data_IF_156037730360
#
_entry.id   IF_156037730360
#
_cell.length_a   1.000
_cell.length_b   1.000
_cell.length_c   1.000
_cell.angle_alpha   90.00
_cell.angle_beta   90.00
_cell.angle_gamma   90.00
#
_symmetry.space_group_name_H-M   'P 1'
#
loop_
_entity.id
_entity.type
_entity.pdbx_description
1 polymer ?
#
# COMPACT_ATOMS: atom_id res chain seq x y z
N UNK A 1 6.12 2.93 -6.53
CA UNK A 1 4.30 2.34 -5.63
C UNK A 1 2.98 2.40 -5.72
N UNK A 2 3.10 3.78 -6.11
CA UNK A 2 1.51 4.40 -6.29
C UNK A 2 1.12 3.50 -7.64
N UNK A 3 1.79 2.42 -8.68
CA UNK A 3 1.30 2.06 -9.38
C UNK A 3 1.09 -0.08 -9.00
N UNK A 4 1.81 0.03 -8.04
CA UNK A 4 1.63 -1.35 -7.60
C UNK A 4 0.77 -1.56 -6.35
N UNK A 5 0.10 -0.22 -5.63
CA UNK A 5 -0.99 -0.10 -4.75
C UNK A 5 -1.99 -0.39 -5.53
N UNK A 6 -1.75 0.39 -7.01
CA UNK A 6 -2.82 0.08 -7.58
C UNK A 6 -3.55 -0.92 -8.16
N UNK A 7 -2.81 -1.89 -8.24
CA UNK A 7 -2.40 -3.35 -8.78
C UNK A 7 -3.52 -4.03 -7.59
N UNK A 8 -3.24 -4.00 -6.25
CA UNK A 8 -3.36 -4.55 -5.03
C UNK A 8 -4.91 -4.39 -4.84
N UNK A 9 -5.22 -3.03 -5.16
CA UNK A 9 -6.69 -2.49 -4.85
C UNK A 9 -7.43 -3.31 -5.98
N UNK A 10 -6.92 -3.26 -7.40
CA UNK A 10 -8.11 -4.24 -8.25
C UNK A 10 -7.81 -5.63 -8.09
N UNK A 11 -6.81 -6.11 -7.74
CA UNK A 11 -6.95 -7.31 -7.37
C UNK A 11 -7.83 -8.01 -6.04
N UNK A 12 -7.95 -6.47 -5.20
CA UNK A 12 -8.81 -7.16 -4.32
C UNK A 12 -10.46 -6.06 -3.92
N UNK A 13 -10.42 -5.70 -5.39
CA UNK A 13 -11.90 -4.86 -5.21
C UNK A 13 -12.40 -3.71 -4.20
N UNK A 14 -11.11 -2.97 -3.86
CA UNK A 14 -10.48 -2.03 -2.83
C UNK A 14 -11.00 -0.60 -3.98
N UNK A 15 -11.21 0.17 -3.15
CA UNK A 15 -11.49 1.96 -3.81
C UNK A 15 -10.54 2.36 -2.69
N UNK A 16 -9.91 3.60 -3.55
CA UNK A 16 -9.18 4.56 -2.25
C UNK A 16 -10.31 4.87 -0.84
N UNK A 17 -11.70 4.69 -0.54
CA UNK A 17 -12.31 4.66 0.99
C UNK A 17 -11.38 3.75 1.69
N UNK A 18 -11.58 2.78 1.40
CA UNK A 18 -11.60 1.35 1.97
C UNK A 18 -9.76 1.58 2.25
N UNK A 19 -8.80 2.39 1.29
CA UNK A 19 -7.45 2.84 1.39
C UNK A 19 -7.49 3.97 2.95
N UNK A 20 -8.37 4.57 2.90
CA UNK A 20 -8.77 5.44 3.92
C UNK A 20 -8.94 4.90 5.36
N UNK A 21 -9.80 4.03 4.99
CA UNK A 21 -10.10 2.81 6.05
C UNK A 21 -8.94 2.55 6.89
N UNK A 22 -8.22 1.60 6.32
CA UNK A 22 -6.93 0.83 6.28
C UNK A 22 -6.10 1.91 7.21
N UNK A 23 -5.68 2.74 6.78
CA UNK A 23 -4.85 4.19 7.22
C UNK A 23 -5.52 4.93 8.31
N UNK A 24 -6.66 4.57 8.43
CA UNK A 24 -7.39 5.33 9.65
C UNK A 24 -6.95 7.07 9.38
N UNK A 25 -7.64 7.46 7.76
CA UNK A 25 -7.47 8.91 7.65
C UNK A 25 -8.78 9.65 6.81
N UNK A 26 -8.99 10.56 6.33
CA UNK A 26 -9.99 10.22 5.05
C UNK A 26 -9.68 10.04 3.63
N UNK A 27 -10.64 10.13 3.39
CA UNK A 27 -10.46 9.57 1.67
C UNK A 27 -9.87 10.79 0.52
N UNK A 28 -10.31 12.16 1.31
CA UNK A 28 -9.26 13.58 0.83
C UNK A 28 -7.78 13.25 1.20
N UNK A 29 -7.06 12.81 2.30
CA UNK A 29 -5.34 13.04 2.35
C UNK A 29 -5.62 11.34 1.77
N UNK A 30 -5.56 10.35 1.46
CA UNK A 30 -5.80 9.17 0.69
C UNK A 30 -5.70 9.78 -0.68
N UNK A 31 -6.46 10.55 -1.49
CA UNK A 31 -6.29 11.60 -2.73
C UNK A 31 -5.58 12.35 -2.83
N UNK A 32 -5.26 13.22 -1.60
CA UNK A 32 -4.33 13.79 -2.12
C UNK A 32 -2.70 12.94 -1.88
N UNK A 33 -2.64 11.74 -1.42
CA UNK A 33 -1.27 11.10 -1.25
C UNK A 33 -1.43 10.33 -2.69
N UNK A 34 -2.17 9.82 -3.45
CA UNK A 34 -2.28 9.13 -4.61
C UNK A 34 -1.73 10.07 -5.74
N UNK A 35 -2.45 11.50 -5.40
CA UNK A 35 -1.62 12.56 -6.50
C UNK A 35 -0.26 13.68 -6.33
N UNK A 36 0.37 12.71 -5.21
CA UNK A 36 1.72 13.48 -5.02
C UNK A 36 1.66 15.00 -3.93
N UNK A 37 0.57 15.09 -3.90
CA UNK A 37 -0.12 16.33 -2.84
C UNK A 37 0.62 16.26 -1.63
N UNK A 38 0.56 14.95 -1.19
CA UNK A 38 1.14 14.68 0.84
C UNK A 38 1.88 13.25 0.56
N UNK A 39 3.26 13.01 1.13
CA UNK A 39 3.50 12.01 0.55
C UNK A 39 2.79 10.34 1.68
N UNK A 40 3.09 9.19 1.55
CA UNK A 40 2.91 8.37 2.48
C UNK A 40 4.41 8.39 3.56
N UNK A 41 3.85 8.45 4.24
CA UNK A 41 4.70 8.35 5.63
C UNK A 41 5.00 6.51 5.59
N UNK A 42 6.58 6.57 6.40
CA UNK A 42 6.44 4.66 6.74
C UNK A 42 5.41 4.00 7.17
N UNK A 43 5.14 4.69 8.51
CA UNK A 43 3.68 4.36 8.67
C UNK A 43 2.59 3.92 7.92
N UNK A 44 1.90 4.74 6.99
CA UNK A 44 1.33 4.51 6.19
C UNK A 44 1.63 3.15 5.18
N UNK A 45 2.85 2.76 4.54
CA UNK A 45 3.62 2.05 3.84
C UNK A 45 3.28 0.51 4.67
N UNK A 46 3.75 0.61 6.04
CA UNK A 46 3.62 -0.78 6.81
C UNK A 46 2.48 -1.23 6.87
N UNK A 47 1.20 -0.19 7.31
CA UNK A 47 0.17 -0.86 7.50
C UNK A 47 -0.63 -1.18 6.24
N UNK A 48 -0.54 -0.66 4.87
CA UNK A 48 -0.55 -1.04 3.35
C UNK A 48 0.52 -2.18 3.59
N UNK A 49 0.99 -2.42 3.53
CA UNK A 49 1.98 -3.95 3.55
C UNK A 49 1.30 -5.38 4.23
N UNK A 50 0.96 -4.91 5.89
CA UNK A 50 0.32 -5.32 6.41
C UNK A 50 -1.00 -6.11 5.84
N UNK A 51 -1.64 -4.82 5.61
CA UNK A 51 -3.31 -5.25 4.81
C UNK A 51 -3.54 -5.28 3.55
N UNK A 52 -2.43 -5.92 2.96
CA UNK A 52 -2.24 -6.53 1.58
C UNK A 52 -0.94 -7.60 1.74
N UNK A 53 -1.05 -8.46 2.80
CA UNK A 53 0.23 -9.42 3.18
C UNK A 53 1.61 -9.04 1.96
N UNK A 54 1.70 -7.84 1.57
CA UNK A 54 2.68 -8.03 0.89
C UNK A 54 4.19 -7.39 1.41
N UNK A 55 5.17 -7.61 1.07
CA UNK A 55 6.65 -6.63 1.46
C UNK A 55 6.62 -5.74 1.18
N UNK A 56 7.17 -4.80 1.84
CA UNK A 56 6.95 -3.27 1.74
C UNK A 56 8.12 -3.00 0.27
N UNK A 57 9.35 -3.93 -0.12
CA UNK A 57 10.00 -3.72 -1.56
C UNK A 57 8.64 -3.97 -2.42
N UNK A 58 7.91 -4.81 -2.30
CA UNK A 58 6.94 -5.14 -3.36
C UNK A 58 5.89 -3.96 -3.55
N UNK A 59 5.35 -3.88 -2.28
CA UNK A 59 4.98 -2.35 -2.05
C UNK A 59 5.34 -1.21 -2.72
N UNK A 60 6.34 -0.92 -2.51
CA UNK A 60 7.08 0.69 -2.86
C UNK A 60 7.99 0.19 -4.57
N UNK A 61 7.96 -1.50 -4.93
CA UNK A 61 8.32 -1.16 -6.28
C UNK A 61 10.15 -1.52 -6.09
N UNK A 62 10.87 -1.51 -5.21
CA UNK A 62 11.58 -2.17 -4.89
C UNK A 62 11.99 -3.48 -5.41
N UNK A 63 10.81 -4.43 -5.18
CA UNK A 63 11.35 -6.12 -5.72
C UNK A 63 9.83 -6.27 -6.27
N UNK A 64 9.98 -7.11 -7.20
CA UNK A 64 8.93 -7.89 -7.81
C UNK A 64 8.58 -9.29 -6.88
N UNK A 65 9.07 -10.01 -5.81
CA UNK A 65 8.81 -10.66 -4.69
C UNK A 65 7.55 -10.11 -3.62
N UNK A 66 6.56 -10.88 -4.05
CA UNK A 66 5.55 -10.20 -3.29
C UNK A 66 5.21 -10.27 -2.05
N UNK A 67 6.08 -11.36 -0.91
CA UNK A 67 6.49 -11.91 -0.27
C UNK A 67 7.73 -11.34 0.50
N UNK A 68 7.87 -11.12 1.56
CA UNK A 68 9.24 -11.34 2.33
C UNK A 68 9.62 -12.71 2.28
N UNK A 69 11.12 -13.04 2.07
CA UNK A 69 11.85 -13.73 1.75
C UNK A 69 11.43 -14.54 3.02
N UNK A 70 10.68 -15.91 3.39
CA UNK A 70 10.18 -16.89 3.91
C UNK A 70 12.26 -17.37 3.91
N UNK A 71 12.62 -17.51 5.58
CA UNK A 71 13.55 -17.76 5.97
C UNK A 71 13.33 -19.24 6.42
N UNK A 72 13.75 -20.59 5.55
CA UNK A 72 13.42 -21.84 6.11
C UNK A 72 14.88 -21.85 7.57
N UNK A 73 13.80 -21.76 8.50
CA UNK A 73 14.12 -22.40 9.58
C UNK A 73 14.89 -23.78 9.70
#
# INVERSE_FOLDING_TARGET
>A
MITNLRKLMRANHLKQRDIADVLGVSEQAVSDKFHGRTNFTLKDLSKLADAFDVSLDYLTGRSDYAKPLEVAE
#
